data_IF_861380452941
#
_entry.id   IF_861380452941
#
_cell.length_a   1.000
_cell.length_b   1.000
_cell.length_c   1.000
_cell.angle_alpha   90.00
_cell.angle_beta   90.00
_cell.angle_gamma   90.00
#
_symmetry.space_group_name_H-M   'P 1'
#
loop_
_entity.id
_entity.type
_entity.pdbx_description
1 polymer ?
#
# COMPACT_ATOMS: atom_id res chain seq x y z
N UNK A 1 10.91 -3.88 0.15
CA UNK A 1 11.03 -3.06 0.80
C UNK A 1 9.76 -1.64 2.07
N UNK A 2 8.75 -2.63 1.35
CA UNK A 2 7.63 -2.09 2.46
C UNK A 2 8.19 -1.95 4.05
N UNK A 3 8.31 -2.79 4.87
CA UNK A 3 8.46 -2.88 6.20
C UNK A 3 9.76 -2.15 6.17
N UNK A 4 11.10 -1.77 5.49
CA UNK A 4 11.97 -1.02 5.67
C UNK A 4 11.24 0.59 5.46
N UNK A 5 10.04 0.74 4.63
CA UNK A 5 9.48 2.12 4.62
C UNK A 5 8.85 2.52 5.80
N UNK A 6 7.92 1.44 6.21
CA UNK A 6 7.32 1.43 7.64
C UNK A 6 8.50 1.59 8.94
N UNK A 7 9.10 0.85 9.29
CA UNK A 7 9.76 0.92 10.25
C UNK A 7 11.14 1.81 10.35
N UNK A 8 11.93 1.52 9.15
CA UNK A 8 12.86 2.90 9.63
C UNK A 8 12.58 4.46 9.34
N UNK A 9 11.90 4.47 8.16
CA UNK A 9 11.81 5.24 7.60
C UNK A 9 10.01 6.29 7.96
N UNK A 10 9.48 5.71 7.92
CA UNK A 10 7.99 6.52 8.67
C UNK A 10 8.45 6.55 10.10
N UNK A 11 8.67 5.22 10.68
CA UNK A 11 8.59 5.35 12.37
C UNK A 11 9.69 5.87 13.00
N UNK A 12 11.08 6.01 12.18
CA UNK A 12 12.50 6.16 12.36
C UNK A 12 12.94 5.07 13.09
N UNK A 13 12.62 4.11 13.36
CA UNK A 13 13.50 2.79 13.95
C UNK A 13 14.84 2.66 13.46
N UNK A 14 15.92 2.63 14.32
CA UNK A 14 17.23 2.42 13.14
C UNK A 14 17.75 3.27 12.49
N UNK A 15 17.13 4.40 12.31
CA UNK A 15 17.40 5.25 11.00
C UNK A 15 16.52 7.01 11.02
N UNK A 16 17.26 7.83 10.77
CA UNK A 16 16.37 9.04 11.09
C UNK A 16 15.27 8.87 9.86
N UNK A 17 13.77 9.63 10.67
CA UNK A 17 12.55 9.39 9.92
C UNK A 17 12.62 10.40 8.66
N UNK A 18 12.18 9.30 7.24
CA UNK A 18 11.95 10.12 6.47
C UNK A 18 10.88 10.27 5.62
N UNK A 19 9.67 10.55 5.77
CA UNK A 19 8.61 10.88 5.55
C UNK A 19 8.31 10.72 3.69
N UNK A 20 9.43 11.61 2.93
CA UNK A 20 9.34 11.17 1.41
C UNK A 20 10.00 10.03 0.78
N UNK A 21 11.14 9.78 1.60
CA UNK A 21 11.55 8.12 1.23
C UNK A 21 10.63 6.85 1.84
N UNK A 22 9.55 7.04 2.53
CA UNK A 22 9.03 6.21 3.00
C UNK A 22 7.78 6.28 1.74
N UNK A 23 7.31 7.58 1.32
CA UNK A 23 6.49 7.34 0.09
C UNK A 23 6.64 6.78 -1.01
N UNK A 24 8.14 7.13 -1.31
CA UNK A 24 8.82 6.19 -2.65
C UNK A 24 9.13 5.01 -2.63
N UNK A 25 8.84 4.43 -1.28
CA UNK A 25 8.67 3.21 -0.88
C UNK A 25 7.18 2.40 -0.78
N UNK A 26 6.66 2.93 -0.46
CA UNK A 26 5.16 3.15 -0.23
C UNK A 26 4.39 2.66 -1.93
N UNK A 27 4.98 3.53 -2.96
CA UNK A 27 4.93 3.96 -4.09
C UNK A 27 4.84 2.59 -4.83
N UNK A 28 6.59 2.24 -4.59
CA UNK A 28 7.13 0.81 -4.99
C UNK A 28 6.81 -0.36 -5.01
N UNK A 29 6.11 -0.56 -3.67
CA UNK A 29 5.40 -1.50 -3.05
C UNK A 29 3.74 -1.72 -3.67
N UNK A 30 3.40 -0.74 -3.85
CA UNK A 30 1.97 -0.79 -3.93
C UNK A 30 1.76 -0.99 -5.87
N UNK A 31 2.90 -0.59 -6.41
CA UNK A 31 3.09 -0.66 -7.83
C UNK A 31 3.10 -2.41 -8.05
N UNK A 32 3.79 -3.26 -7.19
CA UNK A 32 4.01 -4.29 -6.91
C UNK A 32 2.95 -5.06 -6.56
N UNK A 33 1.74 -4.60 -5.92
CA UNK A 33 0.68 -5.37 -5.68
C UNK A 33 0.53 -5.69 -4.10
N UNK A 34 1.51 -4.68 -3.23
CA UNK A 34 1.41 -4.63 -2.24
C UNK A 34 0.23 -3.86 -1.19
N UNK A 35 -0.57 -4.43 -0.95
CA UNK A 35 -2.11 -3.82 -0.22
C UNK A 35 -2.13 -2.96 1.00
N UNK A 36 -1.13 -3.22 1.51
CA UNK A 36 -0.75 -2.59 3.04
C UNK A 36 0.15 -1.37 2.27
N UNK A 37 0.86 -0.99 1.43
CA UNK A 37 1.73 -0.10 0.64
C UNK A 37 0.59 0.69 0.17
N UNK A 38 -0.48 0.32 -0.70
CA UNK A 38 -1.41 1.08 -1.15
C UNK A 38 -2.24 1.79 0.11
N UNK A 39 -2.79 0.95 1.18
CA UNK A 39 -3.15 1.46 2.41
C UNK A 39 -2.41 2.80 3.08
N UNK A 40 -1.16 2.04 2.91
CA UNK A 40 -0.35 3.50 3.57
C UNK A 40 0.14 4.80 2.84
N UNK A 41 0.04 4.77 1.33
CA UNK A 41 0.34 5.60 0.28
C UNK A 41 -1.20 6.44 0.46
N UNK A 42 -2.10 5.33 0.10
CA UNK A 42 -3.13 6.69 0.48
C UNK A 42 -3.62 7.63 1.91
N UNK A 43 -2.98 7.46 2.66
CA UNK A 43 -2.70 7.39 4.39
C UNK A 43 -1.82 8.95 4.19
N UNK A 44 -0.61 8.79 3.44
CA UNK A 44 -0.12 9.87 3.49
C UNK A 44 -0.37 11.20 2.33
N UNK A 45 -1.47 10.60 1.54
CA UNK A 45 -2.01 12.05 0.71
C UNK A 45 -2.65 12.63 1.16
N UNK A 46 -3.36 11.74 2.43
CA UNK A 46 -4.70 12.39 2.88
C UNK A 46 -4.06 13.08 3.99
N UNK A 47 -2.96 12.90 4.92
CA UNK A 47 -2.09 13.70 6.14
C UNK A 47 -1.56 14.61 5.84
N UNK A 48 -0.98 14.44 4.09
CA UNK A 48 0.49 15.09 3.89
C UNK A 48 1.68 14.72 4.32
N UNK A 49 1.96 13.58 4.95
CA UNK A 49 2.83 13.05 5.38
C UNK A 49 4.01 12.40 4.10
N UNK A 50 4.95 13.48 3.82
CA UNK A 50 6.06 13.22 2.89
C UNK A 50 5.93 13.84 1.41
N UNK A 51 4.86 14.71 1.30
CA UNK A 51 3.70 15.00 -0.03
C UNK A 51 2.56 15.87 0.43
N UNK A 52 2.39 16.56 -0.33
CA UNK A 52 1.28 17.79 -0.31
C UNK A 52 -0.20 16.87 0.16
N UNK A 53 -1.32 17.60 0.77
CA UNK A 53 -2.53 16.70 0.51
C UNK A 53 -3.27 17.02 -0.68
N UNK A 54 -3.38 15.14 -1.17
CA UNK A 54 -4.31 15.01 -2.40
C UNK A 54 -5.34 13.86 -2.36
N UNK A 55 -6.63 14.55 -2.04
CA UNK A 55 -7.57 13.53 -1.85
C UNK A 55 -7.90 12.65 -2.88
N UNK A 56 -7.60 13.38 -4.51
CA UNK A 56 -7.76 12.05 -5.38
C UNK A 56 -6.96 11.06 -5.61
N UNK A 57 -5.69 11.28 -5.20
CA UNK A 57 -4.85 10.35 -5.02
C UNK A 57 -4.93 9.25 -4.13
N UNK A 58 -5.18 9.76 -3.08
CA UNK A 58 -5.93 8.84 -1.83
C UNK A 58 -6.98 7.84 -2.29
N UNK A 59 -7.91 8.41 -2.92
CA UNK A 59 -9.04 8.29 -3.08
C UNK A 59 -8.37 6.62 -4.38
N UNK A 60 -7.66 7.28 -5.26
CA UNK A 60 -7.29 6.58 -6.18
C UNK A 60 -6.81 5.02 -5.87
N UNK A 61 -5.29 5.37 -4.48
CA UNK A 61 -5.11 4.17 -4.28
C UNK A 61 -6.48 3.19 -3.46
N UNK A 62 -7.00 3.88 -2.82
CA UNK A 62 -7.89 2.60 -1.68
C UNK A 62 -8.74 2.52 -2.90
N UNK A 63 -9.41 2.50 -3.53
CA UNK A 63 -9.96 1.71 -4.50
C UNK A 63 -9.29 0.81 -5.50
N UNK A 64 -7.75 0.70 -5.39
CA UNK A 64 -6.45 0.40 -6.57
C UNK A 64 -6.53 -1.30 -5.63
N UNK A 65 -6.31 -0.62 -4.04
CA UNK A 65 -6.67 -1.67 -2.92
C UNK A 65 -8.02 -3.06 -2.90
N UNK A 66 -8.95 -2.01 -2.92
CA UNK A 66 -10.30 -2.74 -3.13
C UNK A 66 -10.50 -4.09 -3.79
N UNK A 67 -9.70 -3.45 -4.86
CA UNK A 67 -9.94 -4.22 -6.35
C UNK A 67 -8.56 -5.07 -6.32
N UNK A 68 -7.83 -5.01 -5.41
CA UNK A 68 -6.78 -6.34 -5.39
C UNK A 68 -7.29 -7.37 -4.63
N UNK A 69 -7.65 -6.82 -3.40
CA UNK A 69 -8.51 -7.83 -2.65
C UNK A 69 -9.72 -8.33 -3.58
N UNK A 70 -10.61 -8.15 -4.13
CA UNK A 70 -11.75 -8.90 -5.18
C UNK A 70 -10.53 -9.95 -5.82
N UNK A 71 -9.95 -9.49 -6.56
CA UNK A 71 -9.22 -10.51 -7.22
C UNK A 71 -8.82 -11.58 -6.63
N UNK A 72 -7.78 -11.07 -5.26
CA UNK A 72 -7.18 -12.41 -4.57
C UNK A 72 -8.46 -13.25 -4.17
N UNK A 73 -9.37 -12.22 -3.88
CA UNK A 73 -10.72 -13.44 -3.21
C UNK A 73 -11.59 -14.29 -4.47
N UNK A 74 -11.25 -13.05 -5.26
CA UNK A 74 -11.81 -14.30 -6.63
C UNK A 74 -11.01 -15.43 -6.77
N UNK A 75 -9.83 -15.39 -7.06
CA UNK A 75 -8.74 -16.15 -7.53
C UNK A 75 -9.02 -17.67 -6.59
N UNK A 76 -8.85 -17.22 -5.04
CA UNK A 76 -8.75 -18.09 -4.01
C UNK A 76 -10.38 -19.05 -4.33
N UNK A 77 -11.71 -18.32 -4.37
CA UNK A 77 -12.64 -19.40 -4.51
C UNK A 77 -12.73 -20.43 -5.78
N UNK A 78 -11.76 -19.80 -7.33
CA UNK A 78 -11.53 -20.33 -8.14
C UNK A 78 -11.30 -21.82 -7.47
N UNK A 79 -10.24 -21.66 -6.87
CA UNK A 79 -9.07 -22.64 -6.86
C UNK A 79 -10.07 -23.66 -5.79
N UNK A 80 -10.50 -23.68 -4.78
CA UNK A 80 -11.71 -23.90 -3.85
C UNK A 80 -12.29 -25.05 -4.98
N UNK A 81 -12.94 -24.23 -5.64
CA UNK A 81 -14.21 -25.19 -6.79
C UNK A 81 -13.20 -25.97 -7.49
N UNK A 82 -12.04 -25.72 -7.97
CA UNK A 82 -11.58 -26.58 -9.23
C UNK A 82 -11.07 -27.97 -8.54
N UNK A 83 -11.01 -27.66 -6.96
CA UNK A 83 -10.17 -28.88 -6.13
C UNK A 83 -11.35 -30.09 -5.17
N UNK A 84 -12.74 -29.78 -5.41
CA UNK A 84 -13.79 -30.54 -4.68
C UNK A 84 -14.60 -30.75 -6.07
N UNK A 85 -14.49 -31.00 -7.23
CA UNK A 85 -14.49 -31.98 -8.16
C UNK A 85 -13.74 -32.79 -8.93
#
# INVERSE_FOLDING_TARGET
MYHLANECYNNGKGTEKNLEKALYWYQKAAESGYTDAMFNLAVCYIKGKGTEVNLEKANYWYQKAAMQYKQIMRSFLKHLIIHQV
#
